data_IF_169685751138
#
_entry.id   IF_169685751138
#
_cell.length_a   1.000
_cell.length_b   1.000
_cell.length_c   1.000
_cell.angle_alpha   90.00
_cell.angle_beta   90.00
_cell.angle_gamma   90.00
#
_symmetry.space_group_name_H-M   'P 1'
#
loop_
_entity.id
_entity.type
_entity.pdbx_description
1 polymer ?
#
# COMPACT_ATOMS: atom_id res chain seq x y z
N UNK A 1 15.43 -22.57 27.26
CA UNK A 1 15.05 -22.71 25.98
C UNK A 1 14.32 -21.07 25.44
N UNK A 2 14.64 -20.21 24.79
CA UNK A 2 14.78 -18.95 25.09
C UNK A 2 13.70 -19.19 24.21
N UNK A 3 12.29 -19.01 24.68
CA UNK A 3 10.87 -18.21 23.53
C UNK A 3 11.11 -17.21 22.89
N UNK A 4 11.19 -17.39 21.49
CA UNK A 4 11.28 -15.92 20.65
C UNK A 4 10.16 -15.45 20.87
N UNK A 5 10.44 -14.49 21.74
CA UNK A 5 8.36 -13.62 22.42
C UNK A 5 8.74 -12.16 21.31
N UNK A 6 9.24 -12.36 20.08
CA UNK A 6 9.27 -10.75 19.36
C UNK A 6 8.78 -11.24 17.87
N UNK A 7 8.14 -13.01 17.78
CA UNK A 7 7.81 -13.40 16.48
C UNK A 7 5.75 -13.58 16.44
N UNK A 8 4.83 -13.37 15.04
CA UNK A 8 4.09 -13.87 15.10
C UNK A 8 3.79 -15.05 15.90
N UNK A 9 2.59 -15.69 16.37
CA UNK A 9 2.50 -17.06 16.18
C UNK A 9 1.67 -17.94 15.45
N UNK A 10 2.45 -18.78 14.56
CA UNK A 10 1.81 -19.61 13.36
C UNK A 10 1.23 -20.73 14.13
N UNK A 11 0.09 -20.98 13.10
CA UNK A 11 -1.13 -21.68 13.84
C UNK A 11 -1.09 -23.16 12.50
N UNK A 12 -1.55 -24.20 13.11
CA UNK A 12 -1.92 -24.95 11.92
C UNK A 12 -0.37 -25.58 11.02
N UNK A 13 -0.63 -25.78 9.99
CA UNK A 13 0.58 -26.50 8.81
C UNK A 13 1.36 -25.25 9.02
N UNK A 14 1.33 -24.12 8.71
CA UNK A 14 1.76 -23.00 8.98
C UNK A 14 2.96 -22.85 9.63
N UNK A 15 3.01 -23.75 10.89
CA UNK A 15 4.00 -24.06 12.51
C UNK A 15 5.25 -24.57 11.76
N UNK A 16 4.91 -25.50 10.87
CA UNK A 16 6.10 -26.38 10.49
C UNK A 16 6.60 -25.63 8.96
N UNK A 17 7.70 -24.53 9.27
CA UNK A 17 8.22 -23.98 8.39
C UNK A 17 9.15 -24.53 7.36
N UNK A 18 9.04 -25.76 7.94
CA UNK A 18 10.22 -26.87 6.96
C UNK A 18 9.55 -27.99 6.09
N UNK A 19 8.20 -28.00 5.86
CA UNK A 19 7.30 -28.46 5.06
C UNK A 19 6.48 -27.48 4.46
N UNK A 20 6.19 -26.24 4.70
CA UNK A 20 5.35 -25.28 3.96
C UNK A 20 5.92 -23.97 3.37
N UNK A 21 5.42 -23.08 2.46
CA UNK A 21 5.95 -22.17 1.75
C UNK A 21 5.12 -21.49 1.52
N UNK A 22 5.30 -20.05 1.65
CA UNK A 22 4.25 -19.07 0.85
C UNK A 22 4.53 -18.38 -0.54
N UNK A 23 4.65 -19.79 -1.26
CA UNK A 23 4.61 -19.26 -2.40
C UNK A 23 3.57 -18.66 -3.74
N UNK A 24 2.13 -17.99 -3.06
CA UNK A 24 1.64 -17.42 -3.65
C UNK A 24 1.06 -16.24 -2.42
N UNK A 25 1.69 -16.14 -1.75
CA UNK A 25 1.30 -14.98 -0.82
C UNK A 25 0.70 -13.83 -0.98
N UNK A 26 -0.34 -13.05 -0.32
CA UNK A 26 -0.97 -11.80 -1.09
C UNK A 26 -0.10 -10.62 -0.87
N UNK A 27 1.16 -10.40 0.01
CA UNK A 27 1.98 -9.58 0.00
C UNK A 27 2.73 -9.80 -1.37
N UNK A 28 3.11 -10.80 -1.57
CA UNK A 28 3.89 -11.16 -2.77
C UNK A 28 3.19 -10.45 -3.84
N UNK A 29 1.52 -11.42 -4.28
CA UNK A 29 0.92 -10.47 -5.24
C UNK A 29 0.36 -8.81 -5.04
N UNK A 30 0.79 -7.98 -4.09
CA UNK A 30 0.54 -6.62 -3.92
C UNK A 30 1.55 -6.39 -4.16
N UNK A 31 2.96 -6.92 -3.95
CA UNK A 31 4.15 -6.36 -4.39
C UNK A 31 4.86 -6.59 -5.57
N UNK A 32 4.25 -7.63 -6.41
CA UNK A 32 4.23 -7.42 -7.79
C UNK A 32 3.24 -6.29 -8.50
N UNK A 33 2.60 -5.64 -7.57
CA UNK A 33 1.73 -4.49 -8.88
C UNK A 33 2.42 -3.10 -8.02
N UNK A 34 2.72 -3.22 -6.67
CA UNK A 34 3.08 -1.33 -6.18
C UNK A 34 4.23 -2.17 -6.10
N UNK A 35 5.31 -2.64 -5.69
CA UNK A 35 6.57 -2.95 -5.35
C UNK A 35 8.02 -1.97 -5.96
N UNK A 36 7.66 -1.32 -6.51
CA UNK A 36 8.33 -0.09 -7.23
C UNK A 36 8.09 1.08 -6.60
N UNK A 37 9.67 1.26 -6.38
CA UNK A 37 9.56 2.89 -5.93
C UNK A 37 8.12 3.99 -6.66
N UNK A 38 8.38 3.77 -7.47
CA UNK A 38 7.72 4.40 -8.71
C UNK A 38 6.27 4.45 -8.87
N UNK A 39 5.85 3.48 -8.37
CA UNK A 39 4.44 3.41 -8.51
C UNK A 39 3.94 3.54 -7.15
N UNK A 40 4.55 3.53 -5.60
CA UNK A 40 3.84 3.79 -4.75
C UNK A 40 4.01 5.72 -4.85
N UNK A 41 5.35 6.31 -5.11
CA UNK A 41 5.32 7.46 -4.94
C UNK A 41 3.92 7.97 -6.23
N UNK A 42 3.36 7.40 -7.43
CA UNK A 42 2.58 7.77 -7.72
C UNK A 42 1.25 7.55 -6.93
N UNK A 43 0.66 6.94 -6.22
CA UNK A 43 -0.38 6.70 -5.47
C UNK A 43 0.21 7.21 -4.27
N UNK A 44 0.87 8.24 -3.67
CA UNK A 44 1.08 9.13 -3.07
C UNK A 44 0.47 10.43 -3.34
N UNK A 45 0.73 10.25 -4.46
CA UNK A 45 0.70 11.99 -5.24
C UNK A 45 -0.70 12.10 -5.88
N UNK A 46 -1.82 11.03 -5.86
CA UNK A 46 -3.08 10.85 -6.53
C UNK A 46 -3.62 10.83 -5.03
N UNK A 47 -3.45 10.20 -3.44
CA UNK A 47 -4.03 10.62 -2.41
C UNK A 47 -3.87 12.04 -1.79
N UNK A 48 -2.75 12.57 -2.51
CA UNK A 48 -2.37 14.23 -2.18
C UNK A 48 -3.45 15.25 -3.35
N UNK A 49 -4.47 14.29 -4.26
CA UNK A 49 -5.62 15.21 -5.48
C UNK A 49 -4.71 14.98 -6.77
N UNK A 50 -3.22 14.45 -7.36
CA UNK A 50 -2.92 14.96 -8.36
C UNK A 50 -3.72 13.47 -9.54
N UNK A 51 -3.89 14.32 -10.48
CA UNK A 51 -4.54 13.56 -11.37
C UNK A 51 -4.15 13.46 -12.72
N UNK A 52 -3.16 14.82 -12.90
CA UNK A 52 -2.86 15.27 -14.58
C UNK A 52 -1.60 13.94 -14.41
N UNK A 53 -1.37 13.75 -15.81
CA UNK A 53 -0.20 12.71 -15.77
C UNK A 53 0.93 13.90 -16.33
N UNK A 54 1.44 15.13 -16.44
CA UNK A 54 2.24 16.07 -16.47
C UNK A 54 2.75 15.93 -14.78
N UNK A 55 1.77 16.06 -14.22
CA UNK A 55 1.67 16.79 -12.53
C UNK A 55 2.41 15.23 -12.21
N UNK A 56 1.95 13.87 -12.39
CA UNK A 56 2.41 13.53 -11.33
C UNK A 56 3.91 12.72 -12.39
N UNK A 57 4.82 12.92 -13.46
CA UNK A 57 5.82 13.49 -13.26
C UNK A 57 6.68 14.60 -12.79
N UNK A 58 6.59 15.43 -12.92
CA UNK A 58 6.52 16.63 -11.83
C UNK A 58 7.12 16.37 -11.01
N UNK A 59 5.93 15.60 -10.28
CA UNK A 59 5.47 15.51 -8.59
C UNK A 59 6.76 14.74 -7.96
N UNK A 60 6.74 13.80 -8.74
CA UNK A 60 7.56 11.89 -8.47
C UNK A 60 9.06 12.85 -8.64
N UNK A 61 9.34 13.61 -9.70
CA UNK A 61 10.57 13.73 -10.02
C UNK A 61 10.91 12.16 -10.71
N UNK A 62 10.17 11.88 -11.91
CA UNK A 62 10.45 10.37 -12.58
C UNK A 62 10.34 11.16 -14.36
N UNK A 63 10.74 10.47 -15.56
CA UNK A 63 10.60 10.66 -16.54
C UNK A 63 8.79 10.68 -16.99
N UNK A 64 8.67 10.80 -18.19
CA UNK A 64 7.32 10.82 -18.62
C UNK A 64 7.35 9.77 -18.98
N UNK A 65 7.72 8.79 -19.07
CA UNK A 65 8.17 7.77 -20.18
C UNK A 65 7.70 6.69 -18.75
N UNK A 66 8.69 6.91 -17.59
CA UNK A 66 8.36 6.06 -16.70
C UNK A 66 6.89 6.52 -15.88
N UNK A 67 6.41 7.59 -16.04
CA UNK A 67 5.43 7.79 -15.31
C UNK A 67 3.85 7.16 -16.28
N UNK A 68 4.50 7.01 -17.80
CA UNK A 68 3.11 6.68 -18.39
C UNK A 68 3.14 5.11 -18.49
N UNK A 69 4.61 4.15 -17.89
CA UNK A 69 4.85 3.00 -17.67
C UNK A 69 3.58 2.69 -16.30
N UNK A 70 3.70 3.03 -15.52
CA UNK A 70 3.55 2.91 -14.34
C UNK A 70 1.56 3.56 -14.20
N UNK A 71 1.66 4.46 -14.33
CA UNK A 71 -0.09 4.31 -14.87
C UNK A 71 -0.81 3.49 -15.33
N UNK A 72 -0.15 3.05 -16.88
CA UNK A 72 -0.80 2.31 -18.08
C UNK A 72 -1.32 0.92 -16.93
N UNK A 73 0.26 0.45 -16.30
CA UNK A 73 0.08 -0.78 -15.26
C UNK A 73 -0.65 -0.67 -14.17
N UNK A 74 -0.66 -0.05 -13.50
CA UNK A 74 -1.76 0.81 -12.06
C UNK A 74 -3.07 1.03 -12.64
N UNK A 75 -3.42 1.39 -13.92
CA UNK A 75 -4.67 1.38 -14.24
C UNK A 75 -5.14 -0.26 -14.89
N UNK A 76 -4.27 -0.99 -15.73
CA UNK A 76 -4.92 -2.65 -15.83
C UNK A 76 -4.97 -3.29 -14.80
N UNK A 77 -4.37 -3.28 -13.75
CA UNK A 77 -4.26 -3.35 -12.47
C UNK A 77 -5.97 -2.87 -11.27
N UNK A 78 -6.57 -2.04 -12.52
CA UNK A 78 -7.50 -1.56 -11.79
C UNK A 78 -7.55 -0.40 -10.50
N UNK A 79 -6.14 -0.07 -10.21
CA UNK A 79 -6.00 1.02 -8.77
C UNK A 79 -6.72 2.74 -9.49
N UNK A 80 -6.54 2.75 -11.19
CA UNK A 80 -6.64 3.90 -11.26
C UNK A 80 -7.78 3.55 -12.34
N UNK A 81 -8.83 4.46 -12.85
CA UNK A 81 -9.76 4.78 -13.73
C UNK A 81 -8.89 6.03 -14.71
N UNK A 82 -8.78 5.84 -16.05
CA UNK A 82 -8.85 6.87 -17.23
C UNK A 82 -9.47 7.29 -17.48
N UNK A 83 -9.95 8.85 -17.21
CA UNK A 83 -11.11 9.69 -17.35
C UNK A 83 -11.09 10.48 -18.53
N UNK A 84 -12.07 10.71 -19.13
CA UNK A 84 -12.52 12.13 -19.87
C UNK A 84 -12.43 13.51 -19.05
N UNK A 85 -11.66 14.13 -19.16
CA UNK A 85 -12.33 16.01 -18.81
C UNK A 85 -12.53 16.86 -19.94
N UNK A 86 -13.07 17.91 -19.76
CA UNK A 86 -13.26 18.80 -21.03
C UNK A 86 -13.32 19.85 -20.11
N UNK A 87 -12.50 21.02 -19.86
CA UNK A 87 -12.67 22.27 -19.55
C UNK A 87 -13.57 23.50 -20.54
N UNK A 88 -14.46 23.62 -20.52
CA UNK A 88 -15.01 25.00 -21.29
C UNK A 88 -14.02 25.42 -22.59
N UNK A 89 -14.10 25.74 -23.71
CA UNK A 89 -13.55 26.05 -24.68
C UNK A 89 -12.42 25.02 -25.36
N UNK A 90 -12.18 23.76 -24.62
CA UNK A 90 -11.07 23.17 -24.99
C UNK A 90 -10.99 21.87 -25.58
N UNK A 91 -9.60 21.27 -26.02
CA UNK A 91 -9.77 19.86 -26.26
C UNK A 91 -10.45 18.83 -25.35
N UNK A 92 -10.27 17.69 -25.36
CA UNK A 92 -11.23 16.47 -24.77
C UNK A 92 -9.42 15.82 -24.04
N UNK A 93 -9.22 16.24 -22.80
CA UNK A 93 -8.07 15.45 -22.11
C UNK A 93 -8.27 14.56 -21.32
N UNK A 94 -7.36 13.58 -20.75
CA UNK A 94 -7.46 12.65 -20.00
C UNK A 94 -6.78 12.90 -18.33
N UNK A 95 -7.61 12.26 -17.63
CA UNK A 95 -7.18 12.11 -16.02
C UNK A 95 -7.39 11.07 -15.51
N UNK A 96 -6.21 10.44 -14.42
CA UNK A 96 -6.11 9.45 -14.12
C UNK A 96 -6.89 9.58 -12.50
N UNK A 97 -7.99 8.82 -12.05
CA UNK A 97 -8.72 8.61 -11.07
C UNK A 97 -8.10 7.73 -10.15
N UNK A 98 -8.20 7.53 -8.61
CA UNK A 98 -8.73 6.50 -8.04
C UNK A 98 -9.51 5.74 -8.16
N UNK A 99 -9.72 4.35 -8.08
CA UNK A 99 -11.15 3.56 -8.03
C UNK A 99 -11.16 3.09 -6.55
N UNK A 100 -12.06 2.56 -6.44
CA UNK A 100 -12.09 1.67 -4.95
C UNK A 100 -11.25 1.24 -4.74
N UNK A 101 -10.67 -0.04 -5.50
CA UNK A 101 -9.72 -0.71 -4.82
C UNK A 101 -8.27 0.02 -5.45
N UNK A 102 -7.95 1.39 -5.72
CA UNK A 102 -6.88 2.00 -5.62
C UNK A 102 -7.13 2.96 -3.79
N UNK A 103 -8.27 3.36 -3.83
CA UNK A 103 -8.30 3.92 -2.40
C UNK A 103 -7.94 2.97 -1.13
N UNK A 104 -8.69 2.23 -1.52
CA UNK A 104 -8.56 0.67 -0.21
C UNK A 104 -6.96 0.27 -0.02
N UNK A 105 -6.30 1.05 -0.83
CA UNK A 105 -4.76 0.75 -0.35
C UNK A 105 -4.00 1.88 0.65
N UNK A 106 -4.76 2.76 0.65
CA UNK A 106 -4.42 3.85 1.66
C UNK A 106 -3.76 3.58 2.89
N UNK A 107 -4.27 2.67 3.96
CA UNK A 107 -4.21 2.92 5.03
C UNK A 107 -2.31 1.56 4.97
N UNK A 108 -1.94 0.85 3.75
CA UNK A 108 -0.77 0.22 3.71
C UNK A 108 0.21 1.42 2.88
N UNK A 109 -0.26 2.54 2.36
CA UNK A 109 0.96 3.28 1.98
C UNK A 109 0.81 4.60 3.13
N UNK A 110 0.30 4.81 4.09
CA UNK A 110 0.15 5.27 5.14
C UNK A 110 1.42 4.81 6.24
N UNK A 111 0.83 2.95 6.56
CA UNK A 111 2.06 2.29 7.21
C UNK A 111 3.10 2.78 6.85
N UNK A 112 3.55 2.10 5.62
CA UNK A 112 4.63 2.51 5.02
C UNK A 112 5.58 3.72 5.25
N UNK A 113 4.30 4.77 5.15
CA UNK A 113 4.55 6.74 5.31
C UNK A 113 5.23 7.05 7.26
N UNK A 114 4.38 5.85 7.87
CA UNK A 114 4.30 6.30 9.33
C UNK A 114 6.20 5.40 9.99
N UNK A 115 6.45 4.30 9.21
CA UNK A 115 7.32 3.39 9.44
C UNK A 115 9.12 4.09 8.77
N UNK A 116 8.38 4.93 7.57
CA UNK A 116 9.62 6.07 7.21
C UNK A 116 10.20 7.11 8.16
N UNK A 117 8.68 7.50 8.54
CA UNK A 117 8.72 8.99 9.78
C UNK A 117 9.27 7.94 10.94
N UNK A 118 9.31 7.72 11.51
CA UNK A 118 9.54 7.01 12.84
C UNK A 118 10.91 6.70 12.78
N UNK A 119 11.46 6.16 11.57
CA UNK A 119 13.03 5.22 11.60
C UNK A 119 14.31 6.01 10.49
N UNK A 120 13.48 6.94 9.67
CA UNK A 120 14.18 6.93 8.59
C UNK A 120 14.50 8.77 8.37
N UNK A 121 13.52 9.55 8.81
CA UNK A 121 13.37 10.73 8.84
C UNK A 121 15.14 11.50 9.77
N UNK A 122 15.31 10.56 10.74
CA UNK A 122 16.56 11.27 11.43
C UNK A 122 16.12 12.54 12.12
N UNK A 123 16.69 13.48 12.55
CA UNK A 123 16.93 14.56 13.49
C UNK A 123 15.68 15.82 13.43
N UNK A 124 14.81 15.39 12.05
CA UNK A 124 13.86 16.65 11.58
C UNK A 124 12.32 16.10 11.76
N UNK A 125 12.37 14.80 12.05
CA UNK A 125 11.20 14.20 12.25
C UNK A 125 10.39 14.14 11.20
N UNK A 126 8.79 13.57 10.90
CA UNK A 126 7.81 13.43 9.88
C UNK A 126 7.95 15.16 9.57
N UNK A 127 8.14 14.55 8.06
CA UNK A 127 7.88 16.11 6.83
C UNK A 127 6.56 16.37 6.71
N UNK A 128 5.34 15.21 7.15
CA UNK A 128 3.94 15.58 6.69
C UNK A 128 3.09 14.86 7.89
N UNK A 129 2.21 15.81 8.41
CA UNK A 129 1.49 14.97 9.51
C UNK A 129 0.11 14.92 9.19
N UNK A 130 -0.20 13.92 9.34
CA UNK A 130 -1.73 13.28 9.00
C UNK A 130 -2.54 13.29 10.20
N UNK A 131 -3.83 14.36 9.79
CA UNK A 131 -5.14 14.83 10.96
C UNK A 131 -6.17 14.39 10.00
N UNK A 132 -7.70 13.83 11.12
CA UNK A 132 -8.52 14.30 10.49
C UNK A 132 -9.21 15.35 9.88
N UNK A 133 -9.69 15.54 9.47
CA UNK A 133 -9.96 17.01 8.74
C UNK A 133 -11.52 17.90 9.38
N UNK A 134 -12.17 16.72 9.91
CA UNK A 134 -13.49 17.15 10.69
C UNK A 134 -12.79 17.81 12.37
N UNK A 135 -11.46 16.85 12.73
CA UNK A 135 -11.79 17.15 14.39
C UNK A 135 -10.46 17.75 14.33
N UNK A 136 -9.16 17.44 13.52
CA UNK A 136 -7.85 17.71 13.83
C UNK A 136 -6.84 17.29 14.22
N UNK A 137 -7.91 15.78 14.83
CA UNK A 137 -6.93 15.11 15.33
C UNK A 137 -5.98 14.08 14.34
N UNK A 138 -4.32 13.79 15.17
CA UNK A 138 -3.79 12.94 14.24
C UNK A 138 -4.34 11.57 13.70
N UNK A 139 -3.70 11.13 12.99
CA UNK A 139 -4.45 9.92 12.43
C UNK A 139 -3.00 8.88 12.09
N UNK A 140 -3.22 8.04 12.68
CA UNK A 140 -2.19 6.43 12.75
C UNK A 140 -3.13 5.07 12.24
N UNK A 141 -1.99 4.72 11.68
CA UNK A 141 -2.13 3.38 11.28
C UNK A 141 -2.12 2.01 12.20
N UNK A 142 -2.75 1.17 12.45
CA UNK A 142 -2.17 0.35 13.78
C UNK A 142 -2.95 -1.07 13.00
N UNK A 143 -2.49 -2.34 14.02
CA UNK A 143 -2.85 -3.37 13.99
C UNK A 143 -3.83 -3.80 15.19
N UNK A 144 -5.01 -3.80 15.02
CA UNK A 144 -6.08 -4.18 15.79
C UNK A 144 -7.03 -5.38 15.68
N UNK A 145 -7.59 -5.57 16.83
CA UNK A 145 -8.49 -6.53 17.31
C UNK A 145 -9.87 -5.41 17.59
N UNK A 146 -11.50 -5.87 17.62
CA UNK A 146 -12.13 -4.75 18.16
C UNK A 146 -11.98 -4.05 19.25
N UNK A 147 -11.29 -4.17 20.22
CA UNK A 147 -11.25 -3.76 21.56
C UNK A 147 -9.96 -3.06 21.61
N UNK A 148 -8.86 -3.90 20.91
CA UNK A 148 -7.36 -3.13 21.15
C UNK A 148 -6.07 -3.17 19.85
N UNK A 149 -4.99 -2.32 20.37
CA UNK A 149 -4.17 -3.05 19.36
C UNK A 149 -3.90 -4.09 19.92
N UNK A 150 -3.07 -4.73 18.73
CA UNK A 150 -2.54 -6.15 18.75
C UNK A 150 -0.92 -5.95 18.55
N UNK A 151 -0.26 -6.38 19.48
CA UNK A 151 1.07 -6.09 19.42
C UNK A 151 1.77 -7.52 18.45
N UNK A 152 3.20 -7.38 17.65
CA UNK A 152 3.65 -8.61 17.03
C UNK A 152 3.35 -9.55 17.80
N UNK A 153 3.63 -9.83 18.96
CA UNK A 153 4.11 -11.10 20.30
C UNK A 153 2.32 -11.69 20.47
N UNK A 154 1.61 -11.41 20.02
CA UNK A 154 0.33 -11.49 19.94
C UNK A 154 0.10 -12.03 18.98
N UNK A 155 -0.19 -11.60 17.68
CA UNK A 155 -0.71 -11.74 16.20
C UNK A 155 -0.49 -13.26 16.35
N UNK A 156 -1.74 -13.99 15.61
CA UNK A 156 -2.00 -15.43 15.80
C UNK A 156 -2.05 -15.28 13.78
N UNK A 157 -1.05 -15.90 13.31
CA UNK A 157 -1.53 -16.09 11.98
C UNK A 157 -1.97 -18.09 11.70
N UNK A 158 -3.07 -18.18 11.65
CA UNK A 158 -3.97 -18.96 10.78
C UNK A 158 -3.98 -19.48 9.65
N UNK A 159 -3.97 -20.69 8.89
CA UNK A 159 -4.46 -21.09 7.29
C UNK A 159 -5.54 -20.67 7.21
N UNK A 160 -5.80 -20.32 6.43
CA UNK A 160 -7.41 -20.21 5.91
C UNK A 160 -7.83 -21.18 4.54
N UNK A 161 -7.14 -21.82 4.13
CA UNK A 161 -6.97 -22.82 3.79
C UNK A 161 -6.41 -24.46 3.65
N UNK A 162 -6.59 -25.17 3.46
CA UNK A 162 -5.97 -26.45 3.61
C UNK A 162 -4.69 -26.81 3.24
N UNK A 163 -4.01 -27.29 3.68
CA UNK A 163 -2.52 -27.30 2.94
C UNK A 163 -2.57 -28.31 1.57
N UNK A 164 -3.33 -28.63 1.19
CA UNK A 164 -3.54 -29.78 -0.46
C UNK A 164 -3.72 -28.25 -1.54
N UNK A 165 -4.69 -26.88 -1.18
CA UNK A 165 -5.17 -25.95 -1.44
C UNK A 165 -3.72 -24.73 -1.64
N UNK A 166 -2.69 -24.84 0.23
CA UNK A 166 -1.77 -23.69 -0.45
C UNK A 166 -0.65 -24.19 -1.10
N UNK A 167 -1.11 -25.59 -1.98
CA UNK A 167 0.28 -25.96 -2.53
C UNK A 167 -0.01 -26.28 -4.03
N UNK A 168 -1.35 -25.59 -4.42
CA UNK A 168 -1.58 -25.47 -5.95
C UNK A 168 -1.12 -23.83 -6.63
N UNK A 169 -0.62 -24.26 -8.02
CA UNK A 169 -0.04 -23.30 -8.82
C UNK A 169 -0.98 -22.17 -8.78
#
# INVERSE_FOLDING_TARGET
>A
MLRCMDAARLDGFLADRDTWRATHCSIGKAMDVIGTRSAVLILREAYYGTTRFDDFAKRVGITEAVAASRLRELTAEGLFERQPYKEPGQRTRYEYVLTEKGRDLLPAVLALMQWGDKYLQGKYGPPIGLADDATGEPVRVEVRSPDREVPLAELRLTPNFTEEDASRP
#
